data_IF_466529678695
#
_entry.id   IF_466529678695
#
_cell.length_a   1.000
_cell.length_b   1.000
_cell.length_c   1.000
_cell.angle_alpha   90.00
_cell.angle_beta   90.00
_cell.angle_gamma   90.00
#
_symmetry.space_group_name_H-M   'P 1'
#
loop_
_entity.id
_entity.type
_entity.pdbx_description
1 polymer ?
#
# COMPACT_ATOMS: atom_id res chain seq x y z
N UNK A 1 -15.80 5.29 15.65
CA UNK A 1 -15.00 6.71 15.27
C UNK A 1 -14.00 6.21 15.26
N UNK A 2 -13.23 6.75 13.33
CA UNK A 2 -12.04 6.36 13.02
C UNK A 2 -10.90 7.30 13.46
N UNK A 3 -10.02 6.99 13.81
CA UNK A 3 -8.78 8.34 14.00
C UNK A 3 -7.65 7.72 13.67
N UNK A 4 -6.52 8.57 13.45
CA UNK A 4 -5.15 8.41 13.74
C UNK A 4 -4.64 8.22 15.19
N UNK A 5 -4.36 6.56 15.47
CA UNK A 5 -3.84 6.71 16.47
C UNK A 5 -2.41 7.56 16.95
N UNK A 6 -2.51 7.91 18.51
CA UNK A 6 -0.99 8.44 18.98
C UNK A 6 0.25 8.02 18.84
N UNK A 7 -0.42 6.55 19.13
CA UNK A 7 0.73 5.66 19.07
C UNK A 7 0.72 4.48 18.51
N UNK A 8 1.42 4.29 17.42
CA UNK A 8 1.46 3.38 16.14
C UNK A 8 1.72 1.69 16.57
N UNK A 9 2.17 1.85 17.55
CA UNK A 9 2.67 0.17 18.27
C UNK A 9 1.31 -0.04 19.04
N UNK A 10 0.57 0.58 19.49
CA UNK A 10 -0.40 0.13 19.71
C UNK A 10 -1.59 -0.63 18.63
N UNK A 11 -1.24 -0.35 17.62
CA UNK A 11 -2.03 -1.11 16.65
C UNK A 11 -0.94 -2.01 15.64
N UNK A 12 -0.14 -1.96 15.39
CA UNK A 12 1.22 -2.69 15.08
C UNK A 12 1.01 -3.82 15.16
N UNK A 13 0.74 -4.49 16.14
CA UNK A 13 0.23 -6.35 16.52
C UNK A 13 -0.63 -6.67 15.33
N UNK A 14 -1.74 -5.85 15.01
CA UNK A 14 -2.78 -6.18 14.15
C UNK A 14 -2.34 -6.49 12.22
N UNK A 15 -1.28 -5.78 12.03
CA UNK A 15 -0.47 -6.41 10.84
C UNK A 15 0.55 -7.25 10.91
N UNK A 16 0.85 -7.88 11.88
CA UNK A 16 1.65 -8.97 12.38
C UNK A 16 0.73 -10.39 11.16
N UNK A 17 2.09 -10.99 10.32
CA UNK A 17 2.23 -11.91 9.42
C UNK A 17 1.91 -11.43 7.93
N UNK A 18 1.47 -9.77 7.69
CA UNK A 18 1.60 -9.37 6.20
C UNK A 18 3.11 -9.16 5.87
N UNK A 19 3.01 -9.06 4.16
CA UNK A 19 4.38 -9.60 3.80
C UNK A 19 4.36 -8.52 2.74
N UNK A 20 4.12 -7.32 2.74
CA UNK A 20 3.69 -6.37 2.02
C UNK A 20 3.97 -4.97 2.72
N UNK A 21 5.36 -5.01 2.24
CA UNK A 21 6.15 -3.66 2.31
C UNK A 21 5.85 -2.47 2.50
N UNK A 22 4.53 -2.15 1.80
CA UNK A 22 3.60 -0.91 1.92
C UNK A 22 2.97 -1.12 3.49
N UNK A 23 2.49 -1.70 3.84
CA UNK A 23 2.06 -1.78 5.45
C UNK A 23 3.42 -1.75 6.62
N UNK A 24 4.76 -2.04 6.22
CA UNK A 24 5.25 -1.40 6.77
C UNK A 24 6.31 -0.30 6.62
N UNK A 25 5.98 0.66 5.83
CA UNK A 25 6.37 1.90 5.54
C UNK A 25 5.31 2.86 6.10
N UNK A 26 4.27 2.45 6.20
CA UNK A 26 3.18 3.20 7.35
C UNK A 26 3.15 3.34 8.69
N UNK A 27 3.88 1.82 8.96
CA UNK A 27 4.04 1.41 10.68
C UNK A 27 5.25 1.72 10.92
N UNK A 28 5.81 2.39 10.25
CA UNK A 28 7.37 2.92 10.20
C UNK A 28 7.18 4.38 9.85
N UNK A 29 5.90 5.51 9.76
CA UNK A 29 5.89 6.35 9.01
C UNK A 29 6.72 7.16 8.52
N UNK A 30 7.38 5.90 7.17
CA UNK A 30 8.09 6.85 6.18
C UNK A 30 7.41 7.10 4.84
N UNK A 31 6.32 6.16 5.00
CA UNK A 31 5.35 6.67 3.63
C UNK A 31 3.83 6.28 4.62
N UNK A 32 3.02 6.82 3.99
CA UNK A 32 1.70 6.54 3.99
C UNK A 32 0.71 6.87 5.37
N UNK A 33 -0.19 6.34 5.95
CA UNK A 33 -0.71 6.57 7.12
C UNK A 33 -1.49 5.37 7.63
N UNK A 34 -1.58 5.29 8.73
CA UNK A 34 -1.87 4.62 10.04
C UNK A 34 -3.83 4.90 10.19
N UNK A 35 -4.73 4.07 10.35
CA UNK A 35 -6.19 5.07 11.24
C UNK A 35 -6.43 3.91 11.81
N UNK A 36 -6.98 3.45 12.59
CA UNK A 36 -7.60 2.74 13.58
C UNK A 36 -9.48 2.90 13.85
N UNK A 37 -10.37 1.80 14.39
CA UNK A 37 -10.92 2.61 15.32
C UNK A 37 -10.25 2.78 16.29
N UNK A 38 -10.83 3.75 17.00
CA UNK A 38 -11.21 4.05 18.50
C UNK A 38 -10.55 3.25 19.99
N UNK A 39 -11.67 2.05 19.58
CA UNK A 39 -10.87 0.63 20.12
C UNK A 39 -9.97 -0.40 20.18
N UNK A 40 -8.98 0.21 19.22
CA UNK A 40 -7.64 -0.20 18.48
C UNK A 40 -8.15 -1.91 18.33
N UNK A 41 -9.30 -2.37 17.92
CA UNK A 41 -9.33 -3.95 17.63
C UNK A 41 -9.45 -3.79 15.99
N UNK A 42 -9.65 -2.92 15.34
CA UNK A 42 -9.18 -2.95 13.53
C UNK A 42 -8.30 -1.37 13.48
N UNK A 43 -7.46 -1.91 12.55
CA UNK A 43 -6.45 -0.80 11.90
C UNK A 43 -6.52 -0.94 10.01
N UNK A 44 -6.30 0.00 9.27
CA UNK A 44 -5.93 0.55 8.10
C UNK A 44 -4.70 0.95 8.17
N UNK A 45 -3.92 0.60 7.47
CA UNK A 45 -2.68 1.43 6.48
C UNK A 45 -2.85 2.02 5.09
N UNK A 46 -2.44 2.82 4.59
CA UNK A 46 -3.29 3.32 3.28
C UNK A 46 -2.06 4.27 3.06
N UNK A 47 -1.55 4.01 1.77
CA UNK A 47 -0.23 4.87 0.80
C UNK A 47 -1.30 4.61 -0.22
N UNK A 48 -1.26 6.11 -0.89
CA UNK A 48 -2.35 6.52 -2.47
C UNK A 48 -3.14 5.45 -2.42
N UNK A 49 -3.08 4.84 -3.69
CA UNK A 49 -5.03 3.86 -3.59
C UNK A 49 -4.79 2.58 -3.12
N UNK A 50 -3.78 2.33 -2.36
CA UNK A 50 -3.77 0.74 -1.39
C UNK A 50 -3.94 1.53 -0.14
N UNK A 51 -5.27 0.59 0.12
CA UNK A 51 -5.61 0.39 1.63
C UNK A 51 -5.53 -0.97 2.57
N UNK A 52 -4.66 -1.41 3.09
CA UNK A 52 -4.91 -2.55 3.93
C UNK A 52 -5.27 -2.56 5.07
N UNK A 53 -6.46 -3.55 5.30
CA UNK A 53 -7.36 -3.93 6.20
C UNK A 53 -6.96 -4.84 7.40
N UNK A 54 -6.85 -4.48 8.21
CA UNK A 54 -6.66 -5.45 9.14
C UNK A 54 -6.99 -5.55 10.86
N UNK A 55 -6.94 -6.57 11.47
CA UNK A 55 -7.61 -7.11 12.62
C UNK A 55 -9.66 -7.12 12.48
N UNK A 56 -10.41 -6.81 13.63
CA UNK A 56 -11.62 -7.41 13.55
C UNK A 56 -12.41 -6.74 12.03
N UNK A 57 -12.93 -7.18 11.32
CA UNK A 57 -13.81 -6.32 10.36
C UNK A 57 -14.95 -5.53 10.79
N UNK A 58 -14.70 -4.29 9.98
CA UNK A 58 -15.42 -2.70 10.80
C UNK A 58 -16.08 -2.14 9.48
N UNK A 59 -17.32 -1.94 9.34
CA UNK A 59 -17.59 -1.49 8.35
C UNK A 59 -17.70 0.24 8.37
N UNK A 60 -17.82 0.72 9.32
CA UNK A 60 -17.07 1.83 9.86
C UNK A 60 -15.60 2.04 8.90
N UNK A 61 -14.62 1.43 9.75
CA UNK A 61 -13.32 1.40 8.97
C UNK A 61 -13.26 1.76 7.40
N UNK A 62 -13.70 0.40 6.99
CA UNK A 62 -14.26 0.34 5.81
C UNK A 62 -14.66 1.52 4.61
N UNK A 63 -15.56 2.23 5.53
CA UNK A 63 -16.28 3.22 4.69
C UNK A 63 -15.57 4.20 4.62
N UNK A 64 -14.49 4.66 5.56
CA UNK A 64 -13.25 5.27 5.91
C UNK A 64 -13.08 5.90 4.98
N UNK A 65 -12.93 7.53 4.62
CA UNK A 65 -12.24 8.08 3.76
C UNK A 65 -11.25 9.37 4.33
N UNK A 66 -10.03 9.40 4.50
CA UNK A 66 -9.39 10.47 4.53
C UNK A 66 -9.66 11.80 3.66
N UNK A 67 -9.51 12.80 4.23
CA UNK A 67 -9.87 13.92 3.10
C UNK A 67 -8.97 14.00 2.23
N UNK A 68 -9.43 14.15 0.34
CA UNK A 68 -8.67 14.55 -0.78
C UNK A 68 -7.85 13.49 -0.79
N UNK A 69 -8.25 12.50 -1.03
CA UNK A 69 -8.50 10.95 -1.62
C UNK A 69 -9.26 10.69 -2.74
N UNK A 70 -8.63 10.33 -3.71
CA UNK A 70 -8.99 10.03 -5.15
C UNK A 70 -10.18 9.24 -5.04
N UNK A 71 -11.66 8.95 -6.13
CA UNK A 71 -12.49 7.87 -6.18
C UNK A 71 -11.99 6.42 -6.66
N UNK A 72 -10.63 5.88 -6.51
CA UNK A 72 -10.46 4.66 -6.93
C UNK A 72 -9.51 4.21 -5.49
N UNK A 73 -9.58 2.90 -4.69
CA UNK A 73 -9.00 2.75 -4.08
C UNK A 73 -9.25 0.73 -4.08
N UNK A 74 -7.97 0.73 -4.09
CA UNK A 74 -7.91 -0.63 -4.11
C UNK A 74 -7.44 -1.38 -2.39
N UNK A 75 -8.22 -1.93 -2.24
CA UNK A 75 -8.23 -2.57 -0.59
C UNK A 75 -7.70 -3.80 -0.91
N UNK A 76 -7.28 -4.35 0.51
CA UNK A 76 -6.62 -5.49 0.55
C UNK A 76 -7.01 -5.92 1.83
N UNK A 77 -7.57 -7.30 1.59
CA UNK A 77 -8.52 -7.42 3.15
C UNK A 77 -7.23 -8.82 3.70
N UNK A 78 -7.19 -8.50 5.02
CA UNK A 78 -6.39 -9.29 5.78
C UNK A 78 -7.38 -10.81 5.70
N UNK A 79 -8.76 -10.71 5.23
CA UNK A 79 -9.29 -11.61 5.29
C UNK A 79 -10.22 -11.64 5.02
N UNK A 80 -11.32 -13.12 5.17
CA UNK A 80 -12.64 -13.13 4.38
C UNK A 80 -13.52 -12.16 4.99
N UNK A 81 -13.50 -11.80 6.16
CA UNK A 81 -14.63 -11.18 6.50
C UNK A 81 -14.47 -9.82 6.13
N UNK A 82 -13.42 -8.93 6.30
CA UNK A 82 -12.92 -7.81 5.65
C UNK A 82 -13.46 -7.80 4.15
N UNK A 83 -13.04 -8.77 3.10
CA UNK A 83 -13.81 -8.90 2.16
C UNK A 83 -15.92 -8.97 1.52
N UNK A 84 -15.92 -9.58 2.95
CA UNK A 84 -17.50 -9.40 3.02
C UNK A 84 -17.98 -8.10 3.44
N UNK A 85 -17.00 -7.55 4.42
CA UNK A 85 -17.74 -6.16 4.50
C UNK A 85 -17.26 -5.05 3.57
N UNK A 86 -16.02 -5.09 3.33
CA UNK A 86 -16.08 -4.11 1.92
C UNK A 86 -17.46 -4.25 0.73
N UNK A 87 -17.52 -5.48 0.17
CA UNK A 87 -18.57 -6.01 -0.89
C UNK A 87 -20.04 -5.33 0.16
N UNK A 88 -20.35 -5.22 1.32
CA UNK A 88 -21.63 -5.17 1.93
C UNK A 88 -21.65 -3.74 1.92
N UNK A 89 -20.26 -2.69 1.72
CA UNK A 89 -20.32 -1.47 2.17
C UNK A 89 -20.37 -0.62 0.57
N UNK A 90 -19.75 -1.63 -0.29
CA UNK A 90 -19.81 -0.60 -1.54
C UNK A 90 -20.60 -1.56 -2.82
N UNK A 91 -20.98 -2.76 -2.39
CA UNK A 91 -21.56 -3.30 -3.51
C UNK A 91 -21.20 -3.89 -4.74
N UNK A 92 -22.01 -3.07 -5.79
CA UNK A 92 -21.89 -3.13 -7.31
C UNK A 92 -20.58 -1.74 -7.75
N UNK A 93 -19.94 -1.53 -6.76
CA UNK A 93 -19.18 -0.05 -6.76
C UNK A 93 -17.94 -1.28 -6.60
N UNK A 94 -17.91 -2.76 -6.38
CA UNK A 94 -16.37 -3.33 -6.08
C UNK A 94 -16.19 -4.02 -7.28
N UNK A 95 -14.77 -4.46 -7.39
CA UNK A 95 -14.63 -5.40 -8.08
C UNK A 95 -13.72 -6.50 -7.72
N UNK A 96 -13.98 -7.75 -7.71
CA UNK A 96 -12.56 -8.90 -7.12
C UNK A 96 -11.78 -8.91 -7.97
N UNK A 97 -10.80 -8.83 -7.50
CA UNK A 97 -9.16 -8.79 -8.27
C UNK A 97 -8.26 -9.40 -7.51
N UNK A 98 -7.80 -11.46 -8.05
CA UNK A 98 -7.12 -11.94 -7.95
C UNK A 98 -5.46 -11.64 -8.29
N UNK A 99 -4.55 -10.99 -7.21
CA UNK A 99 -3.21 -10.86 -7.22
C UNK A 99 -2.58 -12.30 -7.38
N UNK A 100 -1.34 -12.12 -8.32
CA UNK A 100 -0.75 -13.80 -8.03
C UNK A 100 0.97 -12.79 -7.23
N UNK A 101 0.99 -13.51 -5.77
CA UNK A 101 2.98 -13.17 -5.50
C UNK A 101 3.29 -13.87 -6.60
N UNK A 102 4.68 -13.51 -6.91
CA UNK A 102 5.61 -13.94 -7.40
C UNK A 102 6.46 -15.27 -6.42
N UNK A 103 6.75 -16.22 -7.13
CA UNK A 103 7.13 -17.51 -6.13
C UNK A 103 8.53 -16.73 -5.61
N UNK A 104 8.32 -17.33 -3.99
CA UNK A 104 9.79 -16.93 -2.71
C UNK A 104 10.36 -17.89 -3.30
N UNK A 105 11.67 -17.91 -3.94
CA UNK A 105 12.37 -18.88 -4.17
C UNK A 105 14.00 -18.07 -4.05
N UNK A 106 15.29 -18.60 -3.01
CA UNK A 106 16.10 -18.12 -2.43
C UNK A 106 17.55 -18.55 -3.60
N UNK A 107 16.78 -19.25 -4.93
CA UNK A 107 17.61 -19.95 -5.49
C UNK A 107 17.39 -19.41 -7.14
N UNK A 108 18.43 -18.37 -7.07
CA UNK A 108 18.38 -17.41 -8.19
C UNK A 108 19.61 -17.47 -9.00
N UNK A 109 19.09 -17.83 -10.53
CA UNK A 109 20.47 -17.93 -11.79
C UNK A 109 20.88 -16.51 -11.59
N UNK A 110 21.65 -16.00 -11.42
CA UNK A 110 22.71 -14.88 -10.81
C UNK A 110 23.06 -14.62 -12.56
N UNK A 111 23.69 -15.04 -13.04
CA UNK A 111 24.03 -15.17 -15.18
C UNK A 111 22.60 -14.87 -15.78
N UNK A 112 21.62 -15.55 -15.67
CA UNK A 112 20.13 -14.79 -16.43
C UNK A 112 19.39 -13.68 -15.87
N UNK A 113 19.99 -13.31 -14.50
CA UNK A 113 19.03 -12.10 -14.20
C UNK A 113 20.55 -10.84 -14.34
N UNK A 114 21.59 -11.08 -14.33
CA UNK A 114 22.85 -9.86 -14.71
C UNK A 114 22.07 -9.82 -16.19
N UNK A 115 21.99 -10.49 -17.25
CA UNK A 115 21.56 -10.53 -18.95
C UNK A 115 20.45 -10.03 -18.88
N UNK A 116 19.54 -10.39 -17.56
CA UNK A 116 18.31 -9.71 -17.55
C UNK A 116 17.94 -7.97 -17.67
N UNK A 117 19.16 -7.59 -16.59
CA UNK A 117 18.99 -6.48 -15.69
C UNK A 117 19.93 -5.52 -16.74
N UNK A 118 20.94 -6.31 -18.13
CA UNK A 118 21.22 -5.30 -18.88
C UNK A 118 20.84 -4.07 -19.40
N UNK A 119 20.77 -2.64 -19.47
CA UNK A 119 19.29 -2.17 -20.13
C UNK A 119 19.55 -2.24 -22.00
N UNK A 120 18.07 -1.89 -22.46
CA UNK A 120 18.49 -2.15 -24.09
C UNK A 120 19.71 -0.79 -24.54
N UNK A 121 19.37 -1.21 -25.56
CA UNK A 121 20.51 -0.06 -26.20
C UNK A 121 19.81 1.61 -26.36
N UNK A 122 20.62 2.27 -25.98
CA UNK A 122 19.84 3.71 -25.67
C UNK A 122 19.24 4.28 -24.36
N UNK A 123 19.37 2.74 -23.94
CA UNK A 123 18.75 2.97 -22.07
C UNK A 123 19.64 3.01 -21.17
N UNK A 124 19.76 3.50 -19.54
CA UNK A 124 20.36 3.04 -18.74
C UNK A 124 19.75 2.86 -17.42
N UNK A 125 20.21 1.84 -16.52
CA UNK A 125 20.19 2.24 -15.11
C UNK A 125 20.62 3.35 -14.21
N UNK A 126 19.85 4.84 -13.67
CA UNK A 126 20.50 5.07 -12.42
C UNK A 126 20.23 5.52 -11.57
N UNK A 127 20.80 5.90 -10.46
CA UNK A 127 20.00 5.54 -9.00
C UNK A 127 19.05 6.75 -9.13
N UNK A 128 18.00 7.21 -8.44
CA UNK A 128 16.52 8.21 -8.15
C UNK A 128 17.43 9.20 -7.68
N UNK A 129 17.96 9.99 -8.37
CA UNK A 129 19.01 11.20 -7.12
C UNK A 129 17.51 12.32 -7.43
N UNK A 130 17.59 13.28 -6.30
CA UNK A 130 17.39 14.44 -6.80
C UNK A 130 16.34 15.10 -7.56
N UNK A 131 17.73 15.50 -8.42
CA UNK A 131 17.46 15.98 -9.64
C UNK A 131 16.46 14.99 -10.88
N UNK A 132 16.64 13.68 -10.16
CA UNK A 132 15.29 12.69 -11.45
C UNK A 132 13.92 12.82 -10.83
N UNK A 133 14.32 12.94 -9.45
CA UNK A 133 12.78 12.93 -8.37
C UNK A 133 12.29 14.51 -8.93
N UNK A 134 13.13 15.46 -8.72
CA UNK A 134 12.26 16.54 -9.57
C UNK A 134 11.88 16.88 -11.06
N UNK A 135 12.51 15.95 -11.58
CA UNK A 135 12.04 15.54 -13.17
C UNK A 135 11.12 14.91 -13.14
N UNK A 136 10.74 13.68 -11.98
CA UNK A 136 9.68 12.78 -11.96
C UNK A 136 8.60 13.63 -11.25
N UNK A 137 8.48 14.50 -10.86
CA UNK A 137 7.76 15.49 -9.96
C UNK A 137 6.93 16.36 -11.32
N UNK A 138 7.60 16.40 -12.15
CA UNK A 138 7.10 17.37 -13.12
C UNK A 138 6.41 16.66 -14.18
N UNK A 139 7.12 15.34 -14.59
CA UNK A 139 6.06 14.10 -15.75
C UNK A 139 4.61 13.83 -15.26
N UNK A 140 3.63 14.15 -15.70
CA UNK A 140 2.21 13.04 -16.00
C UNK A 140 2.05 12.20 -15.13
N UNK A 141 2.93 11.18 -15.91
CA UNK A 141 2.77 10.08 -15.65
C UNK A 141 3.77 9.24 -14.14
N UNK A 142 4.76 9.90 -13.72
CA UNK A 142 5.73 9.51 -12.81
C UNK A 142 5.61 10.51 -11.59
N UNK A 143 4.89 11.33 -11.74
CA UNK A 143 4.26 12.36 -10.68
C UNK A 143 3.59 11.24 -9.48
N UNK A 144 2.76 10.57 -9.73
CA UNK A 144 1.95 9.48 -9.06
C UNK A 144 2.81 8.53 -8.10
N UNK A 145 3.78 8.32 -9.13
CA UNK A 145 4.39 7.13 -8.64
C UNK A 145 5.52 7.70 -7.34
N UNK A 146 5.68 8.95 -7.62
CA UNK A 146 6.69 9.60 -6.74
C UNK A 146 6.44 10.64 -5.85
N UNK A 147 4.78 11.10 -5.60
CA UNK A 147 4.45 11.73 -4.95
C UNK A 147 4.16 11.57 -3.15
N UNK A 148 3.97 10.29 -3.10
CA UNK A 148 4.08 9.16 -2.02
C UNK A 148 5.21 9.53 -0.98
N UNK A 149 6.48 9.74 -1.77
CA UNK A 149 7.89 10.48 -1.18
C UNK A 149 7.35 10.98 -0.39
N UNK A 150 6.67 11.52 0.81
CA UNK A 150 6.82 12.79 1.50
C UNK A 150 7.56 13.92 1.54
N UNK A 151 8.10 15.12 1.49
CA UNK A 151 9.06 16.11 1.60
C UNK A 151 9.46 16.32 3.21
#
# INVERSE_FOLDING_TARGET
MIIKPGDIQAVSALFDGWEETLVYSCLEGTMGEIYSTHDGLSAMAMINDFCFLSGAPSGELAAFRPENRGGFIIMVPQNEGWAQIIKSVYGRRTALLTRYATKKNTVFDTVRLRNLAAPPEGYRIEMIGRHIYEACLNDGWSRDLVSAFGS
#
